data_IF_091397460836
#
_entry.id   IF_091397460836
#
_cell.length_a   1.000
_cell.length_b   1.000
_cell.length_c   1.000
_cell.angle_alpha   90.00
_cell.angle_beta   90.00
_cell.angle_gamma   90.00
#
_symmetry.space_group_name_H-M   'P 1'
#
loop_
_entity.id
_entity.type
_entity.pdbx_description
1 polymer ?
#
# COMPACT_ATOMS: atom_id res chain seq x y z
N UNK A 1 38.48 -18.57 1.55
CA UNK A 1 39.48 -18.92 2.71
C UNK A 1 40.66 -18.74 2.90
N UNK A 2 41.33 -17.90 1.74
CA UNK A 2 42.64 -17.38 1.54
C UNK A 2 42.52 -16.15 1.67
N UNK A 3 42.16 -15.00 1.95
CA UNK A 3 42.33 -13.36 1.55
C UNK A 3 41.96 -12.78 2.70
N UNK A 4 41.65 -13.39 4.15
CA UNK A 4 41.47 -13.01 5.06
C UNK A 4 42.96 -12.86 6.25
N UNK A 5 44.04 -13.71 6.36
CA UNK A 5 45.07 -13.85 6.67
C UNK A 5 46.05 -12.97 6.47
N UNK A 6 46.02 -12.06 5.69
CA UNK A 6 47.52 -11.24 5.34
C UNK A 6 47.27 -9.73 5.84
N UNK A 7 45.97 -9.46 6.78
CA UNK A 7 45.86 -8.56 7.54
C UNK A 7 46.25 -8.42 9.37
N UNK A 8 46.51 -9.98 9.50
CA UNK A 8 47.21 -9.96 11.20
C UNK A 8 48.12 -9.86 11.36
N UNK A 9 49.41 -9.52 10.45
CA UNK A 9 50.73 -9.17 10.50
C UNK A 9 51.64 -8.03 10.65
N UNK A 10 50.92 -7.15 10.89
CA UNK A 10 51.04 -5.64 10.64
C UNK A 10 51.39 -4.50 11.66
N UNK A 11 50.74 -4.70 12.93
CA UNK A 11 50.17 -4.36 14.05
C UNK A 11 50.60 -5.02 15.44
N UNK A 12 52.00 -5.51 15.22
CA UNK A 12 52.74 -6.28 16.68
C UNK A 12 54.25 -5.47 16.56
N UNK A 13 54.12 -4.15 17.26
CA UNK A 13 55.32 -3.41 17.69
C UNK A 13 55.31 -2.00 17.69
N UNK A 14 54.61 -1.93 19.28
CA UNK A 14 54.68 -0.57 19.80
C UNK A 14 54.08 -0.66 20.64
N UNK A 15 54.26 -0.58 22.08
CA UNK A 15 53.36 -0.56 23.00
C UNK A 15 53.20 0.61 23.38
N UNK A 16 51.65 1.07 23.92
CA UNK A 16 51.36 1.96 25.12
C UNK A 16 49.99 2.15 25.30
N UNK A 17 49.48 1.97 26.42
CA UNK A 17 48.67 1.53 27.13
C UNK A 17 47.34 3.00 26.60
N UNK A 18 46.66 2.91 26.12
CA UNK A 18 45.24 3.78 26.83
C UNK A 18 44.22 3.21 26.16
N UNK A 19 42.91 2.52 26.97
CA UNK A 19 41.69 2.20 26.52
C UNK A 19 41.07 3.49 25.69
N UNK A 20 40.43 2.57 24.50
CA UNK A 20 39.83 3.56 23.52
C UNK A 20 38.49 2.79 23.13
N UNK A 21 36.80 3.76 23.80
CA UNK A 21 35.70 3.39 23.47
C UNK A 21 35.21 2.73 22.27
N UNK A 22 34.65 2.14 22.62
CA UNK A 22 33.93 1.22 21.24
C UNK A 22 32.86 2.01 20.44
N UNK A 23 33.01 3.13 20.01
CA UNK A 23 32.00 4.06 19.73
C UNK A 23 32.05 4.40 18.06
N UNK A 24 33.27 4.15 18.23
CA UNK A 24 33.53 4.37 16.66
C UNK A 24 33.78 3.23 15.05
N UNK A 25 32.97 2.20 15.40
CA UNK A 25 33.15 1.17 14.80
C UNK A 25 31.98 1.02 13.86
N UNK A 26 30.69 1.75 14.06
CA UNK A 26 29.34 1.14 13.62
C UNK A 26 29.28 2.07 12.55
N UNK A 27 29.56 3.11 11.94
CA UNK A 27 29.13 3.82 10.69
C UNK A 27 30.38 3.84 9.55
N UNK A 28 31.49 3.17 10.03
CA UNK A 28 31.77 2.77 8.47
C UNK A 28 31.53 1.42 7.97
N UNK A 29 30.68 0.44 8.72
CA UNK A 29 30.19 -0.74 7.99
C UNK A 29 28.82 -0.58 7.11
N UNK A 30 28.47 0.60 7.34
CA UNK A 30 27.19 0.85 6.61
C UNK A 30 27.27 1.57 5.15
N UNK A 31 27.97 2.05 5.27
CA UNK A 31 27.96 2.78 3.76
C UNK A 31 28.74 1.72 2.26
N UNK A 32 29.98 0.64 2.84
CA UNK A 32 29.63 -0.33 2.60
C UNK A 32 28.50 -1.34 2.05
N UNK A 33 28.10 -1.86 2.43
CA UNK A 33 26.98 -2.55 2.68
C UNK A 33 25.65 -2.19 1.34
N UNK A 34 25.57 -1.14 0.90
CA UNK A 34 24.97 -0.36 -0.07
C UNK A 34 25.08 -0.85 -1.54
N UNK A 35 26.63 -1.44 -1.88
CA UNK A 35 26.47 -1.54 -2.92
C UNK A 35 27.04 -3.00 -3.99
N UNK A 36 26.98 -3.83 -2.79
CA UNK A 36 26.92 -5.05 -2.55
C UNK A 36 25.90 -5.85 -2.60
N UNK A 37 25.32 -6.30 -3.68
CA UNK A 37 23.73 -7.29 -3.95
C UNK A 37 24.31 -8.14 -2.77
N UNK A 38 22.67 -8.09 -1.91
CA UNK A 38 22.66 -9.37 -0.61
C UNK A 38 22.97 -10.21 -1.05
N UNK A 39 23.83 -10.96 -0.37
CA UNK A 39 24.11 -12.16 -0.86
C UNK A 39 23.05 -13.35 0.23
N UNK A 40 21.95 -13.30 -0.38
CA UNK A 40 20.99 -14.28 0.61
C UNK A 40 21.28 -15.73 0.41
N UNK A 41 21.54 -16.42 1.68
CA UNK A 41 21.95 -17.41 1.86
C UNK A 41 20.94 -18.41 0.86
N UNK A 42 21.37 -19.58 -0.04
CA UNK A 42 20.88 -20.38 -1.01
C UNK A 42 19.32 -21.03 -0.13
N UNK A 43 19.53 -20.71 1.30
CA UNK A 43 18.39 -22.15 2.05
C UNK A 43 17.12 -21.58 2.05
N UNK A 44 17.44 -19.76 2.36
CA UNK A 44 16.45 -18.49 2.34
C UNK A 44 15.54 -18.18 0.52
N UNK A 45 16.94 -18.57 -0.34
CA UNK A 45 16.21 -18.32 -1.60
C UNK A 45 15.16 -19.93 -2.38
N UNK A 46 15.70 -21.14 -1.58
CA UNK A 46 14.83 -22.33 -1.20
C UNK A 46 13.83 -22.06 -0.58
N UNK A 47 13.92 -21.76 0.66
CA UNK A 47 12.17 -21.73 1.26
C UNK A 47 10.99 -20.36 0.59
N UNK A 48 12.23 -19.46 0.14
CA UNK A 48 11.24 -18.50 -0.24
C UNK A 48 10.38 -19.30 -1.92
N UNK A 49 11.23 -19.86 -2.69
CA UNK A 49 10.39 -20.59 -3.77
C UNK A 49 9.94 -21.64 -3.32
N UNK A 50 9.67 -22.75 -2.29
CA UNK A 50 8.87 -23.04 -2.00
C UNK A 50 7.79 -22.66 -1.28
N UNK A 51 7.63 -21.58 -0.69
CA UNK A 51 6.62 -20.78 -0.03
C UNK A 51 5.98 -20.69 -1.21
N UNK A 52 6.61 -19.87 -2.28
CA UNK A 52 5.49 -19.12 -3.61
C UNK A 52 5.35 -20.69 -4.91
N UNK A 53 5.94 -21.67 -4.89
CA UNK A 53 5.26 -22.86 -4.81
C UNK A 53 4.25 -23.09 -4.51
N UNK A 54 4.37 -23.57 -3.35
CA UNK A 54 3.22 -23.76 -2.35
C UNK A 54 1.62 -22.54 -2.04
N UNK A 55 2.28 -21.61 -2.39
CA UNK A 55 1.42 -20.29 -2.73
C UNK A 55 0.61 -20.84 -3.99
N UNK A 56 1.45 -20.98 -5.35
CA UNK A 56 0.58 -21.37 -6.63
C UNK A 56 0.33 -22.45 -6.67
N UNK A 57 0.36 -23.58 -5.89
CA UNK A 57 -0.20 -24.92 -5.86
C UNK A 57 -1.29 -25.09 -5.39
N UNK A 58 -2.00 -24.25 -4.88
CA UNK A 58 -3.58 -24.28 -3.87
C UNK A 58 -4.15 -23.57 -4.43
N UNK A 59 -4.81 -24.49 -5.79
CA UNK A 59 -5.75 -23.55 -6.99
C UNK A 59 -7.51 -24.03 -6.35
N UNK A 60 -7.50 -24.02 -4.87
CA UNK A 60 -8.79 -24.49 -4.37
C UNK A 60 -9.53 -23.43 -5.06
N UNK A 61 -10.74 -23.97 -5.32
CA UNK A 61 -11.83 -23.03 -6.06
C UNK A 61 -12.40 -21.99 -5.12
N UNK A 62 -12.64 -22.31 -3.81
CA UNK A 62 -12.87 -21.91 -2.69
C UNK A 62 -12.05 -20.75 -1.80
N UNK A 63 -10.89 -20.50 -2.01
CA UNK A 63 -9.62 -19.65 -1.69
C UNK A 63 -10.06 -17.86 -1.08
N UNK A 64 -11.25 -18.27 -2.03
CA UNK A 64 -11.94 -16.32 -1.91
C UNK A 64 -12.62 -16.12 -0.45
N UNK A 65 -12.88 -17.40 0.38
CA UNK A 65 -14.34 -17.09 1.58
C UNK A 65 -12.82 -17.22 2.51
N UNK A 66 -11.88 -17.91 2.84
CA UNK A 66 -11.43 -17.93 4.10
C UNK A 66 -10.40 -16.17 4.02
N UNK A 67 -9.83 -16.03 2.36
CA UNK A 67 -9.32 -14.38 2.71
C UNK A 67 -10.48 -13.67 2.88
N UNK A 68 -11.56 -13.94 2.65
CA UNK A 68 -13.03 -12.40 3.05
C UNK A 68 -12.64 -12.60 4.65
N UNK A 69 -12.92 -13.56 5.30
CA UNK A 69 -13.17 -14.12 6.38
C UNK A 69 -11.75 -13.17 7.34
N UNK A 70 -10.60 -13.27 6.98
CA UNK A 70 -9.42 -12.87 7.74
C UNK A 70 -9.24 -11.39 7.06
N UNK A 71 -9.67 -10.78 5.98
CA UNK A 71 -9.95 -9.11 5.69
C UNK A 71 -10.88 -8.43 6.08
N UNK A 72 -12.02 -9.03 6.46
CA UNK A 72 -12.87 -8.50 6.92
C UNK A 72 -12.99 -7.69 8.09
N UNK A 73 -12.64 -8.21 8.70
CA UNK A 73 -12.73 -7.89 10.55
C UNK A 73 -11.18 -6.66 10.55
N UNK A 74 -10.55 -6.53 9.87
CA UNK A 74 -9.18 -5.32 9.68
C UNK A 74 -9.83 -4.08 9.13
N UNK A 75 -10.88 -4.24 7.76
CA UNK A 75 -11.32 -3.09 7.47
C UNK A 75 -12.75 -2.52 8.10
N UNK A 76 -13.06 -3.12 9.28
CA UNK A 76 -14.26 -2.57 10.45
C UNK A 76 -14.46 -1.22 10.78
N UNK A 77 -12.52 -1.26 10.99
CA UNK A 77 -12.55 0.25 11.82
C UNK A 77 -12.66 1.45 10.62
N UNK A 78 -12.13 0.84 9.10
CA UNK A 78 -12.36 1.96 8.10
C UNK A 78 -13.38 2.35 7.71
N UNK A 79 -14.81 1.20 7.67
CA UNK A 79 -16.01 1.24 7.76
C UNK A 79 -16.58 2.43 7.83
N UNK A 80 -16.55 2.74 9.28
CA UNK A 80 -17.31 3.84 10.19
C UNK A 80 -16.62 5.06 9.40
N UNK A 81 -15.01 5.38 9.39
CA UNK A 81 -14.42 6.45 8.83
C UNK A 81 -14.73 6.57 7.59
N UNK A 82 -14.61 5.80 6.47
CA UNK A 82 -15.60 5.82 4.73
C UNK A 82 -17.05 6.21 5.03
N UNK A 83 -17.50 5.47 5.41
CA UNK A 83 -19.07 5.90 5.50
C UNK A 83 -18.98 7.50 5.81
N UNK A 84 -18.85 7.71 7.04
CA UNK A 84 -18.92 9.50 7.51
C UNK A 84 -18.49 10.29 6.43
N UNK A 85 -17.20 9.92 5.73
CA UNK A 85 -16.18 10.59 5.23
C UNK A 85 -16.81 10.94 3.92
N UNK A 86 -17.63 9.86 3.47
CA UNK A 86 -18.44 9.53 2.12
C UNK A 86 -19.58 10.07 1.97
N UNK A 87 -20.43 9.77 3.11
CA UNK A 87 -21.72 10.91 2.96
C UNK A 87 -21.32 12.25 2.81
N UNK A 88 -20.34 12.66 3.88
CA UNK A 88 -19.93 13.96 3.65
C UNK A 88 -19.51 14.75 2.21
N UNK A 89 -18.71 14.13 1.47
CA UNK A 89 -18.96 14.25 0.00
C UNK A 89 -20.12 13.94 -0.81
N UNK A 90 -20.76 13.33 -0.72
CA UNK A 90 -22.04 13.27 -1.46
C UNK A 90 -22.63 13.77 -1.05
N UNK A 91 -23.03 14.56 0.58
CA UNK A 91 -23.67 15.96 0.47
C UNK A 91 -23.22 17.01 0.04
N UNK A 92 -21.96 17.47 0.12
CA UNK A 92 -21.45 18.05 -0.46
C UNK A 92 -21.78 18.28 -2.29
N UNK A 93 -21.65 17.32 -2.84
CA UNK A 93 -22.20 17.37 -4.16
C UNK A 93 -23.68 17.51 -4.49
N UNK A 94 -24.42 16.94 -3.16
CA UNK A 94 -25.63 17.60 -3.68
C UNK A 94 -26.11 18.97 -3.39
N UNK A 95 -25.59 19.86 -2.54
CA UNK A 95 -25.27 21.11 -1.89
C UNK A 95 -25.21 21.94 -2.94
N UNK A 96 -24.17 21.33 -3.92
CA UNK A 96 -23.81 21.94 -5.27
C UNK A 96 -24.74 21.55 -6.40
N UNK A 97 -25.41 21.31 -6.10
CA UNK A 97 -26.79 20.59 -7.64
C UNK A 97 -26.50 19.48 -7.99
N UNK A 98 -25.50 18.39 -7.76
CA UNK A 98 -24.83 17.36 -8.67
C UNK A 98 -26.44 16.17 -8.22
N UNK A 99 -26.84 15.49 -8.85
CA UNK A 99 -27.56 14.30 -8.69
C UNK A 99 -26.87 13.09 -7.80
N UNK A 100 -27.10 12.34 -7.19
CA UNK A 100 -26.34 10.99 -6.17
C UNK A 100 -25.60 10.30 -7.52
N UNK A 101 -25.91 10.35 -8.45
CA UNK A 101 -25.23 9.58 -9.37
C UNK A 101 -23.63 10.24 -10.02
N UNK A 102 -23.55 10.97 -9.73
CA UNK A 102 -22.42 11.66 -9.30
C UNK A 102 -21.23 11.13 -8.86
N UNK A 103 -21.45 11.66 -7.05
CA UNK A 103 -20.36 10.95 -5.80
C UNK A 103 -20.62 9.65 -6.26
N UNK A 104 -21.24 9.07 -6.71
CA UNK A 104 -21.53 7.27 -7.04
C UNK A 104 -20.70 6.99 -7.95
N UNK A 105 -20.49 7.58 -9.15
CA UNK A 105 -19.73 7.38 -10.13
C UNK A 105 -18.20 7.65 -9.87
N UNK A 106 -18.07 8.49 -9.35
CA UNK A 106 -16.80 9.24 -9.21
C UNK A 106 -15.97 8.61 -7.81
N UNK A 107 -16.85 8.12 -6.81
CA UNK A 107 -16.53 7.14 -6.05
C UNK A 107 -16.45 5.84 -6.47
N UNK A 108 -16.21 5.29 -7.26
CA UNK A 108 -16.57 3.89 -7.78
C UNK A 108 -15.46 4.08 -9.00
N UNK A 109 -15.18 4.92 -9.79
CA UNK A 109 -14.04 4.89 -10.85
C UNK A 109 -12.65 5.85 -10.51
N UNK A 110 -12.50 6.83 -9.43
CA UNK A 110 -11.75 7.73 -9.65
C UNK A 110 -11.07 7.06 -8.04
N UNK A 111 -11.77 6.74 -6.88
CA UNK A 111 -11.30 6.06 -5.64
C UNK A 111 -10.23 6.79 -4.95
N UNK A 112 -10.28 8.68 -5.04
CA UNK A 112 -9.45 9.22 -4.41
C UNK A 112 -9.78 9.89 -3.34
N UNK A 113 -10.58 9.89 -2.23
CA UNK A 113 -11.49 10.72 -1.70
C UNK A 113 -10.72 12.15 -1.59
N UNK A 114 -9.84 12.45 -1.06
CA UNK A 114 -8.98 13.80 -1.07
C UNK A 114 -9.23 14.46 -2.65
N UNK A 115 -8.87 13.78 -3.48
CA UNK A 115 -8.86 14.23 -4.91
C UNK A 115 -10.54 14.43 -5.15
N UNK A 116 -11.70 13.76 -4.85
CA UNK A 116 -13.06 13.87 -5.13
C UNK A 116 -13.18 15.08 -4.64
N UNK A 117 -13.02 15.20 -2.99
CA UNK A 117 -13.69 16.69 -2.54
C UNK A 117 -12.99 18.25 -3.01
N UNK A 118 -11.84 17.63 -3.98
CA UNK A 118 -10.99 19.07 -4.49
C UNK A 118 -11.55 18.91 -6.03
N UNK A 119 -12.30 17.71 -6.53
CA UNK A 119 -12.79 17.70 -8.01
C UNK A 119 -13.98 18.60 -7.76
N UNK A 120 -15.07 18.76 -6.82
CA UNK A 120 -16.19 19.53 -6.78
C UNK A 120 -16.06 20.51 -6.96
N UNK A 121 -14.97 21.36 -6.37
CA UNK A 121 -14.22 23.04 -6.92
C UNK A 121 -14.10 23.10 -8.46
N UNK A 122 -13.64 21.94 -8.75
CA UNK A 122 -12.78 21.78 -10.49
C UNK A 122 -14.52 21.83 -11.20
N UNK A 123 -15.12 21.35 -11.04
CA UNK A 123 -16.19 20.81 -12.02
C UNK A 123 -17.26 22.12 -11.85
N UNK A 124 -17.51 22.99 -10.82
CA UNK A 124 -17.79 24.81 -10.77
C UNK A 124 -17.28 25.16 -11.32
N UNK A 125 -16.06 25.33 -11.43
CA UNK A 125 -14.66 26.37 -12.09
C UNK A 125 -14.77 26.53 -13.83
N UNK A 126 -13.93 27.71 -13.99
CA UNK A 126 -13.50 27.20 -15.42
C UNK A 126 -12.82 26.67 -15.54
N UNK A 127 -13.00 25.52 -17.00
CA UNK A 127 -12.35 24.69 -17.28
C UNK A 127 -10.65 24.30 -17.54
N UNK A 128 -10.07 23.92 -16.64
CA UNK A 128 -8.37 24.37 -16.77
C UNK A 128 -8.23 23.34 -16.74
N UNK A 129 -7.53 22.43 -17.58
CA UNK A 129 -7.38 20.70 -17.45
C UNK A 129 -5.82 20.44 -16.81
N UNK A 130 -4.69 21.74 -17.51
CA UNK A 130 -3.42 21.90 -16.64
C UNK A 130 -3.53 21.96 -15.25
N UNK A 131 -4.29 23.12 -14.98
CA UNK A 131 -4.50 23.25 -13.41
C UNK A 131 -4.92 22.22 -12.76
N UNK A 132 -6.20 21.54 -12.88
CA UNK A 132 -6.14 20.19 -12.76
C UNK A 132 -5.85 19.05 -12.37
N UNK A 133 -4.60 19.20 -13.98
CA UNK A 133 -3.64 17.68 -13.56
C UNK A 133 -2.84 17.91 -12.56
N UNK A 134 -2.20 18.98 -12.39
CA UNK A 134 -1.00 19.94 -11.63
C UNK A 134 -1.58 19.55 -10.38
N UNK A 135 -2.87 19.85 -9.87
CA UNK A 135 -3.82 19.77 -8.68
C UNK A 135 -3.85 18.15 -8.28
N UNK A 136 -4.70 17.70 -9.22
CA UNK A 136 -4.53 16.02 -9.16
C UNK A 136 -2.92 15.61 -8.55
N UNK A 137 -1.78 15.58 -9.17
CA UNK A 137 -0.69 15.05 -8.96
C UNK A 137 -0.08 15.57 -7.85
N UNK A 138 -0.33 16.75 -7.16
CA UNK A 138 0.03 17.27 -6.02
C UNK A 138 -0.56 16.63 -4.90
N UNK A 139 -1.97 16.41 -4.97
CA UNK A 139 -2.68 15.88 -3.85
C UNK A 139 -2.59 14.38 -3.44
N UNK A 140 -2.33 13.78 -5.16
CA UNK A 140 -2.25 12.15 -4.84
C UNK A 140 -0.79 11.61 -4.99
N UNK A 141 0.39 12.55 -5.04
CA UNK A 141 1.99 12.40 -4.88
C UNK A 141 2.45 11.06 -4.12
N UNK A 142 1.41 10.96 -3.10
CA UNK A 142 1.56 9.33 -2.18
C UNK A 142 1.41 8.30 -2.41
N UNK A 143 -0.09 8.17 -3.18
CA UNK A 143 -0.30 6.85 -4.20
C UNK A 143 0.69 6.79 -4.98
N UNK A 144 2.03 7.26 -5.46
CA UNK A 144 3.17 6.62 -6.43
C UNK A 144 4.04 5.79 -5.07
N UNK A 145 4.06 6.68 -3.87
CA UNK A 145 5.37 6.19 -3.17
C UNK A 145 4.76 4.45 -2.55
N UNK A 146 2.79 4.54 -2.49
CA UNK A 146 2.29 3.46 -2.31
C UNK A 146 2.38 2.60 -3.13
N UNK A 147 2.52 3.00 -4.28
CA UNK A 147 2.27 1.60 -5.46
C UNK A 147 3.95 1.30 -5.34
N UNK A 148 4.72 1.95 -5.22
CA UNK A 148 5.89 1.45 -5.65
C UNK A 148 7.01 0.65 -3.87
N UNK A 149 6.29 1.06 -3.41
CA UNK A 149 6.43 0.15 -1.80
C UNK A 149 5.64 -1.35 -1.78
N UNK A 150 4.73 -1.47 -2.31
CA UNK A 150 3.56 -2.08 -2.66
C UNK A 150 3.95 -3.86 -3.96
N UNK A 151 4.72 -2.89 -4.78
CA UNK A 151 5.29 -4.08 -6.50
C UNK A 151 5.65 -5.03 -6.03
N UNK A 152 6.71 -5.82 -4.77
CA UNK A 152 7.28 -6.61 -4.72
C UNK A 152 6.07 -7.56 -3.74
N UNK A 153 5.03 -6.98 -3.22
CA UNK A 153 3.92 -7.76 -2.55
C UNK A 153 3.19 -7.77 -3.23
N UNK A 154 3.16 -7.54 -4.56
CA UNK A 154 1.86 -7.61 -5.48
C UNK A 154 2.46 -8.34 -6.82
N UNK A 155 3.63 -9.27 -6.94
CA UNK A 155 4.37 -9.73 -7.96
C UNK A 155 4.09 -11.10 -8.41
N UNK A 156 3.38 -11.20 -8.96
CA UNK A 156 2.76 -12.50 -9.29
C UNK A 156 1.30 -12.93 -8.97
N UNK A 157 0.49 -11.79 -8.64
CA UNK A 157 -1.04 -11.77 -8.47
C UNK A 157 -1.83 -11.93 -9.79
N UNK A 158 -1.19 -11.69 -10.55
CA UNK A 158 -2.19 -12.05 -12.29
C UNK A 158 -3.17 -10.81 -12.23
N UNK A 159 -4.49 -11.00 -12.68
CA UNK A 159 -5.14 -9.89 -12.78
C UNK A 159 -6.02 -9.12 -11.84
N UNK A 160 -5.40 -9.90 -10.85
CA UNK A 160 -5.60 -8.68 -9.52
C UNK A 160 -4.72 -7.00 -9.24
N UNK A 161 -3.58 -7.84 -9.57
CA UNK A 161 -2.67 -6.03 -9.66
C UNK A 161 -2.89 -5.35 -10.39
N UNK A 162 -3.71 -4.95 -11.59
CA UNK A 162 -3.74 -3.43 -11.91
C UNK A 162 -5.42 -2.76 -11.11
N UNK A 163 -6.37 -3.68 -10.64
CA UNK A 163 -7.07 -3.49 -9.70
C UNK A 163 -6.75 -3.11 -8.09
N UNK A 164 -5.40 -3.99 -7.76
CA UNK A 164 -4.97 -3.88 -6.52
C UNK A 164 -4.16 -2.14 -6.26
N UNK A 165 -3.54 -2.26 -7.50
CA UNK A 165 -2.74 -1.11 -7.72
C UNK A 165 -3.70 0.18 -7.88
N UNK A 166 -5.01 0.60 -8.54
CA UNK A 166 -5.93 1.18 -9.01
C UNK A 166 -6.75 1.39 -7.76
N UNK A 167 -7.06 0.65 -6.29
CA UNK A 167 -7.74 0.62 -5.00
C UNK A 167 -6.92 1.02 -4.19
N UNK A 168 -5.39 1.60 -4.19
CA UNK A 168 -5.15 1.57 -3.32
C UNK A 168 -4.89 3.26 -2.71
N UNK A 169 -5.86 3.59 -1.63
CA UNK A 169 -5.54 4.75 -0.85
C UNK A 169 -5.09 4.28 0.45
N UNK A 170 -4.61 5.39 1.30
CA UNK A 170 -3.80 4.99 2.79
C UNK A 170 -4.50 4.06 3.07
N UNK A 171 -5.32 3.79 3.78
CA UNK A 171 -6.32 2.81 4.75
C UNK A 171 -5.91 1.48 3.82
N UNK A 172 -5.84 1.40 2.86
CA UNK A 172 -5.75 -0.02 2.11
C UNK A 172 -4.32 -0.33 1.92
N UNK A 173 -3.69 0.86 2.36
CA UNK A 173 -1.51 0.50 2.53
C UNK A 173 -1.48 0.18 3.87
N UNK A 174 -1.99 0.89 4.48
CA UNK A 174 -1.81 0.61 5.71
C UNK A 174 -2.10 -0.61 6.06
N UNK A 175 -3.44 -1.65 6.24
CA UNK A 175 -3.63 -2.77 6.08
C UNK A 175 -2.90 -3.87 5.44
N UNK A 176 -2.50 -3.27 3.98
CA UNK A 176 -1.96 -4.27 3.15
C UNK A 176 -0.47 -4.33 3.23
N UNK A 177 -0.15 -3.14 4.28
CA UNK A 177 1.35 -2.96 4.23
C UNK A 177 2.07 -3.88 5.81
N UNK A 178 1.10 -3.92 6.38
CA UNK A 178 1.35 -4.31 7.65
C UNK A 178 0.62 -5.65 8.45
N UNK A 179 -0.42 -6.50 7.87
CA UNK A 179 -1.42 -6.96 8.38
C UNK A 179 -0.46 -8.43 8.09
N UNK A 180 -0.45 -9.32 8.80
CA UNK A 180 0.60 -10.60 9.10
C UNK A 180 -0.85 -11.42 8.87
N UNK A 181 -0.67 -12.00 7.31
CA UNK A 181 -1.86 -12.76 6.36
C UNK A 181 -1.31 -14.40 6.98
N UNK A 182 -2.59 -14.88 7.64
CA UNK A 182 -2.09 -16.08 8.09
C UNK A 182 -1.92 -17.61 7.68
N UNK A 183 -1.06 -18.65 7.69
CA UNK A 183 -0.68 -19.23 6.99
C UNK A 183 -2.15 -20.19 5.85
N UNK A 184 -2.17 -20.57 5.31
CA UNK A 184 -2.98 -21.49 4.37
C UNK A 184 -4.28 -20.39 3.78
N UNK A 185 -4.28 -19.10 3.56
CA UNK A 185 -4.90 -17.78 3.30
C UNK A 185 -4.39 -17.75 1.86
N UNK A 186 -5.01 -17.54 0.84
CA UNK A 186 -4.32 -17.00 -0.79
C UNK A 186 -3.92 -15.00 -0.42
N UNK A 187 -2.82 -14.69 -0.66
CA UNK A 187 -2.55 -13.29 -0.54
C UNK A 187 -3.39 -12.82 -1.14
N UNK A 188 -3.33 -12.92 -2.44
CA UNK A 188 -4.34 -12.29 -4.04
C UNK A 188 -5.40 -11.88 -3.12
N UNK A 189 -6.16 -12.81 -2.85
CA UNK A 189 -7.67 -12.65 -2.58
C UNK A 189 -7.59 -12.32 -1.08
N UNK A 190 -7.01 -12.00 -0.31
CA UNK A 190 -6.60 -11.17 1.11
C UNK A 190 -6.53 -9.56 0.29
N UNK A 191 -5.69 -9.38 -0.09
CA UNK A 191 -5.85 -8.26 -0.67
C UNK A 191 -6.30 -7.38 -1.46
N UNK A 192 -7.14 -8.79 -2.24
CA UNK A 192 -8.65 -7.95 -2.89
C UNK A 192 -9.42 -7.42 -2.30
N UNK A 193 -10.03 -8.51 -1.23
CA UNK A 193 -10.86 -8.31 -0.11
C UNK A 193 -10.81 -6.88 0.77
N UNK A 194 -9.69 -6.91 0.84
CA UNK A 194 -9.22 -5.58 1.58
C UNK A 194 -9.55 -4.21 0.72
N UNK A 195 -9.19 -4.43 -0.26
CA UNK A 195 -9.28 -3.23 -1.30
C UNK A 195 -10.87 -3.12 -1.71
N UNK A 196 -11.79 -3.94 -2.24
CA UNK A 196 -12.55 -4.11 -2.21
C UNK A 196 -13.93 -3.63 -1.08
N UNK A 197 -13.61 -4.07 -0.19
CA UNK A 197 -14.37 -3.82 0.99
C UNK A 197 -14.43 -2.18 1.47
N UNK A 198 -12.89 -1.78 1.15
CA UNK A 198 -13.09 -0.45 1.99
C UNK A 198 -13.51 0.55 0.37
N UNK A 199 -13.37 -0.07 -1.06
CA UNK A 199 -13.69 1.00 -2.00
C UNK A 199 -15.71 0.75 -2.02
N UNK A 200 -15.93 -0.50 -2.00
CA UNK A 200 -17.59 -0.56 -1.15
C UNK A 200 -17.97 0.41 0.03
N UNK A 201 -17.17 0.85 1.04
CA UNK A 201 -17.87 2.05 1.96
C UNK A 201 -18.01 3.08 1.40
N UNK A 202 -16.59 3.44 0.64
CA UNK A 202 -16.19 4.83 0.06
C UNK A 202 -18.12 4.93 -0.41
N UNK A 203 -18.31 3.92 -1.81
CA UNK A 203 -19.06 4.15 -2.85
C UNK A 203 -20.45 4.56 -1.59
N UNK A 204 -20.56 3.49 -0.60
CA UNK A 204 -22.04 3.43 -0.08
C UNK A 204 -22.41 4.79 0.80
N UNK A 205 -21.24 5.17 1.57
CA UNK A 205 -21.37 6.60 2.10
C UNK A 205 -21.46 7.75 1.00
N UNK A 206 -20.92 7.96 0.09
CA UNK A 206 -21.05 9.23 -0.98
C UNK A 206 -22.49 8.74 -1.82
N UNK A 207 -22.83 7.55 -2.31
CA UNK A 207 -24.12 7.55 -2.80
C UNK A 207 -25.32 8.51 -1.47
N UNK A 208 -24.98 7.28 -0.23
CA UNK A 208 -26.27 7.80 0.58
C UNK A 208 -26.09 9.15 0.94
N UNK A 209 -24.64 9.70 1.05
CA UNK A 209 -24.66 11.23 1.05
C UNK A 209 -25.09 12.08 0.01
N UNK A 210 -24.92 11.97 -1.30
CA UNK A 210 -25.51 12.76 -2.62
C UNK A 210 -27.21 12.24 -2.33
N UNK A 211 -27.83 11.02 -1.74
CA UNK A 211 -29.21 10.87 -1.61
C UNK A 211 -29.53 11.95 -0.46
N UNK A 212 -29.31 12.34 0.45
CA UNK A 212 -29.62 13.07 1.22
C UNK A 212 -29.29 14.33 1.00
N UNK A 213 -28.45 14.69 0.71
CA UNK A 213 -27.88 15.86 0.01
C UNK A 213 -28.60 16.72 -0.99
N UNK A 214 -29.35 15.77 -1.84
CA UNK A 214 -30.42 16.00 -2.77
C UNK A 214 -31.61 16.46 -2.49
N UNK A 215 -31.74 16.38 -1.47
CA UNK A 215 -32.98 17.32 -0.76
C UNK A 215 -32.86 18.59 -0.23
#
# INVERSE_FOLDING_TARGET
HRRCDILHTVTSRTGSRRHPHPVYRHHACITAYGIIGEHRPADQLHKENIIHMADTANTNTNAWLPALKAAFPLTIPICLGFLFLGASYGILMGTKGFSFVWPMCMSAFIFAGSMEFVTVNLLLSAFNPLAGFLLALMVNARHLFYGLSMLGKFKGLGWKRPYLIFGMCDETFAINSTAKIPAGIDRGWFYFWVTLCNQLYWVTGATLGGLIGAH
#
